data_IF_849648941831
#
_entry.id   IF_849648941831
#
_cell.length_a   1.000
_cell.length_b   1.000
_cell.length_c   1.000
_cell.angle_alpha   90.00
_cell.angle_beta   90.00
_cell.angle_gamma   90.00
#
_symmetry.space_group_name_H-M   'P 1'
#
loop_
_entity.id
_entity.type
_entity.pdbx_description
1 polymer ?
#
# COMPACT_ATOMS: atom_id res chain seq x y z
N UNK A 1 -7.35 -36.73 -11.25
CA UNK A 1 -5.97 -36.11 -11.22
C UNK A 1 -6.05 -34.69 -10.77
N UNK A 2 -7.16 -34.53 -11.60
CA UNK A 2 -6.92 -32.93 -11.35
C UNK A 2 -7.51 -32.25 -10.02
N UNK A 3 -8.55 -33.14 -9.44
CA UNK A 3 -8.81 -32.92 -7.86
C UNK A 3 -7.12 -32.53 -6.65
N UNK A 4 -7.22 -33.75 -6.94
CA UNK A 4 -5.80 -33.70 -5.93
C UNK A 4 -4.61 -32.86 -6.06
N UNK A 5 -4.75 -31.82 -7.04
CA UNK A 5 -3.20 -31.16 -7.27
C UNK A 5 -4.07 -29.92 -6.66
N UNK A 6 -5.50 -29.80 -6.14
CA UNK A 6 -5.79 -28.85 -5.26
C UNK A 6 -5.62 -28.50 -3.93
N UNK A 7 -5.76 -29.96 -3.27
CA UNK A 7 -5.14 -30.08 -2.15
C UNK A 7 -4.57 -29.60 -1.53
N UNK A 8 -3.40 -29.86 -2.41
CA UNK A 8 -1.71 -29.55 -2.42
C UNK A 8 -1.47 -28.26 -2.65
N UNK A 9 -2.19 -27.16 -3.10
CA UNK A 9 -2.02 -25.71 -3.09
C UNK A 9 -2.37 -25.08 -2.07
N UNK A 10 -3.25 -25.64 -1.39
CA UNK A 10 -3.44 -24.99 0.29
C UNK A 10 -2.48 -25.25 1.17
N UNK A 11 -1.88 -26.44 1.26
CA UNK A 11 -0.99 -26.77 2.34
C UNK A 11 0.30 -26.29 2.38
N UNK A 12 0.51 -25.58 0.87
CA UNK A 12 2.09 -25.31 1.09
C UNK A 12 2.71 -24.15 1.55
N UNK A 13 3.00 -24.19 2.73
CA UNK A 13 3.46 -23.22 3.46
C UNK A 13 4.50 -21.93 2.94
N UNK A 14 4.85 -22.29 1.72
CA UNK A 14 6.08 -21.19 0.65
C UNK A 14 4.71 -20.81 -0.12
N UNK A 15 3.58 -21.22 -0.19
CA UNK A 15 2.81 -19.76 -1.27
C UNK A 15 1.21 -19.60 -0.58
N UNK A 16 1.48 -18.19 -0.29
CA UNK A 16 0.12 -18.03 0.34
C UNK A 16 -1.26 -18.49 -0.06
N UNK A 17 -2.16 -18.63 0.53
CA UNK A 17 -3.32 -19.69 0.74
C UNK A 17 -4.23 -18.83 -0.18
N UNK A 18 -4.95 -19.18 -1.70
CA UNK A 18 -5.92 -18.01 -1.97
C UNK A 18 -6.74 -17.78 -1.20
N UNK A 19 -7.17 -18.73 -0.43
CA UNK A 19 -8.39 -18.67 1.03
C UNK A 19 -7.73 -17.31 1.64
N UNK A 20 -6.78 -17.08 2.35
CA UNK A 20 -6.08 -16.15 3.17
C UNK A 20 -6.47 -15.13 2.21
N UNK A 21 -5.60 -15.27 0.74
CA UNK A 21 -5.33 -14.11 0.27
C UNK A 21 -7.27 -13.46 0.20
N UNK A 22 -7.73 -14.25 -0.14
CA UNK A 22 -9.94 -13.66 -0.37
C UNK A 22 -9.97 -13.07 0.71
N UNK A 23 -9.77 -13.36 2.26
CA UNK A 23 -10.10 -13.25 3.04
C UNK A 23 -9.28 -11.72 3.48
N UNK A 24 -8.33 -11.57 3.44
CA UNK A 24 -7.54 -10.29 3.46
C UNK A 24 -7.98 -9.35 2.75
N UNK A 25 -8.92 -9.69 1.47
CA UNK A 25 -9.60 -8.42 0.42
C UNK A 25 -10.87 -8.36 1.50
N UNK A 26 -11.47 -9.53 1.85
CA UNK A 26 -12.67 -9.12 2.58
C UNK A 26 -12.21 -8.50 3.26
N UNK A 27 -11.66 -8.09 4.36
CA UNK A 27 -11.14 -7.56 5.10
C UNK A 27 -10.72 -6.22 5.45
N UNK A 28 -10.44 -6.06 4.39
CA UNK A 28 -9.85 -4.65 3.66
C UNK A 28 -11.03 -4.03 3.38
N UNK A 29 -12.25 -4.56 2.56
CA UNK A 29 -13.54 -4.37 2.33
C UNK A 29 -14.22 -3.72 3.58
N UNK A 30 -14.51 -4.51 4.44
CA UNK A 30 -15.02 -4.53 5.82
C UNK A 30 -14.50 -3.43 6.93
N UNK A 31 -12.83 -3.58 6.90
CA UNK A 31 -12.38 -2.25 7.69
C UNK A 31 -12.36 -0.87 6.83
N UNK A 32 -12.52 -0.99 5.38
CA UNK A 32 -12.78 0.51 4.49
C UNK A 32 -14.30 0.82 4.03
N UNK A 33 -14.73 -0.05 3.33
CA UNK A 33 -15.56 0.45 2.82
C UNK A 33 -17.01 0.75 3.34
N UNK A 34 -17.09 -0.54 3.89
CA UNK A 34 -18.30 -1.11 4.95
C UNK A 34 -18.65 -0.03 6.41
N UNK A 35 -17.09 0.45 6.83
CA UNK A 35 -16.48 1.85 7.76
C UNK A 35 -17.53 3.03 7.05
N UNK A 36 -17.21 3.18 6.07
CA UNK A 36 -17.14 4.82 5.89
C UNK A 36 -18.95 4.47 5.61
N UNK A 37 -19.37 3.88 4.76
CA UNK A 37 -20.74 3.54 5.07
C UNK A 37 -21.79 3.19 6.14
N UNK A 38 -21.29 2.96 6.94
CA UNK A 38 -22.18 2.97 8.32
C UNK A 38 -21.58 4.17 8.96
N UNK A 39 -20.79 4.80 9.12
CA UNK A 39 -20.53 6.47 9.62
C UNK A 39 -21.41 7.36 8.55
N UNK A 40 -21.62 6.95 7.30
CA UNK A 40 -22.68 8.03 6.60
C UNK A 40 -24.08 7.56 7.03
N UNK A 41 -24.53 6.63 7.55
CA UNK A 41 -26.01 6.04 7.92
C UNK A 41 -26.11 6.32 9.34
N UNK A 42 -25.13 6.72 10.46
CA UNK A 42 -25.50 7.26 11.39
C UNK A 42 -25.64 8.95 11.26
N UNK A 43 -24.87 9.73 10.29
CA UNK A 43 -25.14 10.86 10.46
C UNK A 43 -26.56 10.90 9.86
N UNK A 44 -27.05 10.33 8.75
CA UNK A 44 -28.47 10.10 8.63
C UNK A 44 -29.14 9.88 8.79
N UNK A 45 -28.99 8.86 10.31
CA UNK A 45 -30.23 8.89 11.42
C UNK A 45 -30.64 9.97 12.35
N UNK A 46 -29.07 10.59 12.47
CA UNK A 46 -29.10 11.93 13.05
C UNK A 46 -29.88 12.84 12.58
N UNK A 47 -30.16 13.37 11.03
CA UNK A 47 -30.42 14.04 10.26
C UNK A 47 -32.13 13.36 10.26
N UNK A 48 -32.32 12.58 10.11
CA UNK A 48 -33.83 12.15 10.34
C UNK A 48 -34.21 12.23 11.59
N UNK A 49 -33.42 11.75 12.74
CA UNK A 49 -34.04 12.81 13.90
C UNK A 49 -33.71 14.00 14.40
N UNK A 50 -32.99 14.55 13.80
CA UNK A 50 -33.37 16.56 14.36
C UNK A 50 -34.22 16.70 13.23
N UNK A 51 -34.48 15.93 12.24
CA UNK A 51 -35.95 16.52 11.33
C UNK A 51 -37.33 16.25 12.04
N UNK A 52 -37.40 15.44 12.86
CA UNK A 52 -38.74 15.52 13.64
C UNK A 52 -38.99 16.91 14.84
N UNK A 53 -37.98 17.66 14.02
CA UNK A 53 -38.69 18.71 14.80
C UNK A 53 -38.48 19.40 16.40
N UNK A 54 -38.17 18.53 17.43
CA UNK A 54 -38.06 19.04 19.12
C UNK A 54 -36.80 18.78 19.23
N UNK A 55 -35.78 18.50 18.66
CA UNK A 55 -34.09 18.31 19.26
C UNK A 55 -33.29 19.45 18.71
N UNK A 56 -32.53 19.86 19.98
CA UNK A 56 -31.99 21.30 19.90
C UNK A 56 -30.71 20.67 19.09
N UNK A 57 -30.62 21.85 18.14
CA UNK A 57 -29.68 21.69 17.06
C UNK A 57 -28.30 21.61 17.49
N UNK A 58 -28.07 21.88 18.95
CA UNK A 58 -27.06 21.54 19.62
C UNK A 58 -26.57 20.23 20.09
N UNK A 59 -27.47 19.47 20.19
CA UNK A 59 -27.25 18.15 20.11
C UNK A 59 -27.27 17.45 19.29
N UNK A 60 -27.80 17.70 17.74
CA UNK A 60 -27.51 17.15 16.38
C UNK A 60 -26.09 17.20 16.10
N UNK A 61 -25.20 18.93 16.32
CA UNK A 61 -24.35 19.41 16.16
C UNK A 61 -23.39 18.24 16.71
N UNK A 62 -23.05 18.30 17.69
CA UNK A 62 -22.68 17.59 18.86
C UNK A 62 -22.31 16.26 18.20
N UNK A 63 -23.34 15.49 17.97
CA UNK A 63 -23.18 14.35 17.64
C UNK A 63 -22.18 13.65 16.31
N UNK A 64 -23.02 14.72 15.13
CA UNK A 64 -22.14 14.53 13.85
C UNK A 64 -20.67 15.06 14.05
N UNK A 65 -20.47 16.21 14.69
CA UNK A 65 -19.11 16.40 15.31
C UNK A 65 -18.11 14.64 15.65
N UNK A 66 -18.91 14.42 16.83
CA UNK A 66 -18.01 13.31 17.01
C UNK A 66 -18.08 12.09 16.83
N UNK A 67 -19.09 11.62 15.13
CA UNK A 67 -18.95 10.71 14.48
C UNK A 67 -17.79 11.26 13.36
N UNK A 68 -17.47 12.49 13.06
CA UNK A 68 -16.96 12.95 11.64
C UNK A 68 -15.39 12.86 13.11
N UNK A 69 -15.46 12.92 14.14
CA UNK A 69 -13.74 12.86 14.69
C UNK A 69 -13.50 11.66 15.11
N UNK A 70 -14.44 10.76 15.23
CA UNK A 70 -14.45 9.09 15.41
C UNK A 70 -13.60 8.07 14.21
N UNK A 71 -14.15 8.56 12.74
CA UNK A 71 -14.04 8.38 11.81
C UNK A 71 -13.06 8.68 10.67
N UNK A 72 -13.06 10.12 10.98
CA UNK A 72 -12.54 10.84 10.02
C UNK A 72 -10.98 11.72 10.57
N UNK A 73 -10.42 11.28 11.95
CA UNK A 73 -9.58 11.91 12.74
C UNK A 73 -8.52 10.51 12.40
N UNK A 74 -9.20 9.23 12.36
CA UNK A 74 -8.49 7.47 12.70
C UNK A 74 -8.05 7.79 11.03
N UNK A 75 -8.69 7.94 9.89
CA UNK A 75 -8.50 8.32 8.31
C UNK A 75 -6.97 8.62 8.47
N UNK A 76 -7.35 10.17 8.70
CA UNK A 76 -6.44 11.03 8.53
C UNK A 76 -4.79 10.84 8.90
N UNK A 77 -5.03 10.66 10.41
CA UNK A 77 -4.15 9.73 11.04
C UNK A 77 -3.34 8.12 10.61
N UNK A 78 -3.97 7.70 9.81
CA UNK A 78 -3.37 6.07 9.22
C UNK A 78 -3.17 6.34 8.14
N UNK A 79 -3.29 8.05 7.13
CA UNK A 79 -2.64 8.78 5.75
C UNK A 79 -1.64 8.99 6.17
N UNK A 80 -1.78 9.85 7.18
CA UNK A 80 -0.23 10.57 7.60
C UNK A 80 1.20 9.50 8.22
N UNK A 81 0.44 8.49 9.09
CA UNK A 81 1.82 7.27 9.58
C UNK A 81 1.75 6.52 7.81
N UNK A 82 0.84 6.54 6.93
CA UNK A 82 1.15 5.69 5.47
C UNK A 82 2.40 6.49 5.35
N UNK A 83 2.54 8.16 4.98
CA UNK A 83 3.20 8.91 4.26
C UNK A 83 4.50 9.10 4.61
N UNK A 84 4.44 8.83 6.42
CA UNK A 84 5.86 9.13 7.26
C UNK A 84 6.52 7.59 6.64
N UNK A 85 5.68 6.59 6.92
CA UNK A 85 6.26 5.03 6.71
C UNK A 85 6.62 4.86 5.49
N UNK A 86 6.29 5.37 4.51
CA UNK A 86 6.71 4.96 2.86
C UNK A 86 7.69 6.18 2.11
N UNK A 87 7.92 7.40 3.33
CA UNK A 87 9.53 7.96 3.40
C UNK A 87 10.55 7.22 3.85
N UNK A 88 10.43 6.18 4.88
CA UNK A 88 11.14 4.91 5.35
C UNK A 88 11.67 3.61 3.88
N UNK A 89 10.85 4.15 3.38
CA UNK A 89 11.19 2.97 2.05
C UNK A 89 11.57 3.38 1.15
N UNK A 90 11.97 4.31 0.92
CA UNK A 90 13.11 4.98 -0.09
C UNK A 90 14.45 4.49 0.83
N UNK A 91 14.61 3.39 0.55
CA UNK A 91 15.89 2.72 1.19
C UNK A 91 16.80 3.30 -0.06
N UNK A 92 17.70 3.86 0.60
CA UNK A 92 18.89 3.97 -0.08
C UNK A 92 19.65 3.11 -1.06
N UNK A 93 19.41 3.16 -2.64
CA UNK A 93 19.87 2.11 -3.56
C UNK A 93 20.95 1.42 -2.94
N UNK A 94 20.89 0.44 -2.63
CA UNK A 94 22.27 -0.67 -1.84
C UNK A 94 22.63 -1.08 -3.46
N UNK A 95 23.82 -0.12 -3.60
CA UNK A 95 24.07 -0.54 -5.00
C UNK A 95 25.07 -1.53 -4.84
N UNK A 96 24.47 -3.41 -5.03
CA UNK A 96 24.80 -4.22 -5.00
C UNK A 96 25.81 -4.14 -6.37
N UNK A 97 27.13 -3.58 -5.53
CA UNK A 97 28.18 -4.21 -6.26
C UNK A 97 28.43 -5.53 -5.78
N UNK A 98 28.47 -6.04 -7.09
CA UNK A 98 28.58 -7.70 -7.46
C UNK A 98 30.29 -7.47 -6.92
N UNK A 99 30.35 -8.26 -6.19
CA UNK A 99 31.98 -9.01 -5.61
C UNK A 99 32.10 -9.82 -6.34
N UNK A 100 32.46 -9.64 -7.39
CA UNK A 100 32.80 -10.86 -7.99
C UNK A 100 34.46 -11.06 -8.06
N UNK A 101 34.01 -12.53 -7.11
CA UNK A 101 35.02 -13.52 -6.66
C UNK A 101 36.03 -13.07 -7.23
N UNK A 102 37.23 -13.10 -6.98
CA UNK A 102 38.53 -12.74 -8.11
C UNK A 102 38.83 -14.17 -8.28
N UNK A 103 38.51 -14.56 -10.13
CA UNK A 103 38.88 -15.44 -10.88
C UNK A 103 40.33 -15.50 -11.06
N UNK A 104 41.08 -16.63 -10.90
CA UNK A 104 42.00 -16.59 -11.47
C UNK A 104 42.04 -16.21 -12.98
N UNK A 105 42.60 -15.33 -13.46
CA UNK A 105 42.32 -14.38 -14.78
C UNK A 105 42.96 -15.59 -16.28
N UNK A 106 41.98 -14.90 -16.87
CA UNK A 106 43.09 -15.79 -18.10
C UNK A 106 42.41 -15.38 -19.43
N UNK A 107 43.17 -14.08 -19.76
CA UNK A 107 43.08 -13.34 -21.13
C UNK A 107 41.93 -12.30 -21.75
N UNK A 108 42.38 -11.42 -21.53
CA UNK A 108 42.31 -9.33 -22.66
C UNK A 108 41.16 -9.99 -23.05
N UNK A 109 39.95 -9.53 -22.86
CA UNK A 109 38.75 -9.26 -23.66
C UNK A 109 39.40 -7.87 -24.75
N UNK A 110 39.06 -7.82 -26.11
CA UNK A 110 39.62 -6.35 -26.90
C UNK A 110 39.22 -5.23 -26.23
N UNK A 111 39.56 -4.12 -26.18
CA UNK A 111 38.73 -3.15 -25.50
C UNK A 111 37.27 -2.99 -26.64
N UNK A 112 36.74 -2.57 -26.13
CA UNK A 112 35.03 -2.63 -27.02
C UNK A 112 35.18 -1.05 -27.82
N UNK A 113 35.39 -0.97 -28.66
CA UNK A 113 35.29 -0.02 -29.49
C UNK A 113 34.39 1.66 -28.77
N UNK A 114 34.31 2.70 -28.38
CA UNK A 114 33.86 3.53 -27.81
C UNK A 114 33.63 4.73 -29.08
N UNK A 115 32.46 4.83 -30.30
CA UNK A 115 32.81 5.63 -31.26
C UNK A 115 32.60 7.06 -30.91
N UNK A 116 32.49 7.45 -29.31
CA UNK A 116 32.61 9.08 -28.81
C UNK A 116 33.77 9.14 -28.82
N UNK A 117 34.92 8.37 -28.62
CA UNK A 117 36.11 8.26 -28.99
C UNK A 117 36.95 9.45 -30.07
N UNK A 118 36.28 9.83 -30.84
CA UNK A 118 36.34 10.61 -32.21
C UNK A 118 35.85 12.04 -31.87
N UNK A 119 34.72 12.13 -30.94
CA UNK A 119 34.40 13.40 -30.53
C UNK A 119 34.74 14.62 -30.12
N UNK A 120 35.84 13.82 -29.21
CA UNK A 120 36.45 14.97 -28.43
C UNK A 120 37.85 15.24 -28.60
N UNK A 121 38.15 15.26 -29.64
CA UNK A 121 39.14 15.84 -30.32
C UNK A 121 38.64 17.01 -31.39
N UNK A 122 38.86 18.24 -30.44
CA UNK A 122 38.15 19.74 -30.49
C UNK A 122 39.84 20.00 -31.10
N UNK A 123 39.67 19.94 -32.66
CA UNK A 123 40.58 20.62 -33.81
C UNK A 123 40.38 21.93 -33.53
N UNK A 124 41.62 22.74 -33.06
CA UNK A 124 41.51 24.21 -33.38
C UNK A 124 42.24 24.49 -34.62
#
# INVERSE_FOLDING_TARGET
MIVLLSGAYLSDPSRPSPLLAAMAWVEGTVLGTVATTVAILCVAMVGLLMLGGRLDIRRGLTVVLGCFVLFGASTIVSGFRGAIGSVQRTSIPSSHVTSELPAPIPSASPPAYDPYAGASVIHR
#
